data_IF_790044575751
#
_entry.id   IF_790044575751
#
_cell.length_a   1.000
_cell.length_b   1.000
_cell.length_c   1.000
_cell.angle_alpha   90.00
_cell.angle_beta   90.00
_cell.angle_gamma   90.00
#
_symmetry.space_group_name_H-M   'P 1'
#
loop_
_entity.id
_entity.type
_entity.pdbx_description
1 polymer ?
#
# COMPACT_ATOMS: atom_id res chain seq x y z
N UNK A 1 -1.93 -19.20 -14.18
CA UNK A 1 -0.84 -19.05 -14.74
C UNK A 1 -1.32 -18.10 -15.86
N UNK A 2 -0.50 -16.70 -14.79
CA UNK A 2 -0.21 -15.29 -15.46
C UNK A 2 0.90 -15.14 -15.06
N UNK A 3 1.99 -15.22 -15.52
CA UNK A 3 3.27 -14.47 -15.09
C UNK A 3 3.03 -13.59 -16.00
N UNK A 4 2.98 -12.54 -15.34
CA UNK A 4 3.15 -10.81 -16.26
C UNK A 4 4.51 -11.45 -16.54
N UNK A 5 4.65 -10.95 -18.42
CA UNK A 5 5.91 -10.41 -18.72
C UNK A 5 6.95 -9.52 -17.48
N UNK A 6 8.09 -9.94 -18.05
CA UNK A 6 8.84 -9.36 -17.36
C UNK A 6 8.93 -7.54 -18.23
N UNK A 7 9.57 -6.64 -17.51
CA UNK A 7 9.56 -5.69 -18.65
C UNK A 7 10.32 -5.65 -19.46
N UNK A 8 11.37 -6.29 -18.95
CA UNK A 8 12.91 -6.24 -20.10
C UNK A 8 12.42 -6.98 -21.12
N UNK A 9 11.41 -8.18 -20.53
CA UNK A 9 10.67 -8.93 -22.24
C UNK A 9 9.93 -7.93 -22.85
N UNK A 10 9.50 -7.12 -21.91
CA UNK A 10 8.20 -6.48 -23.04
C UNK A 10 9.38 -5.11 -23.23
N UNK A 11 10.41 -4.96 -23.03
CA UNK A 11 11.09 -3.97 -23.93
C UNK A 11 11.81 -4.69 -25.37
N UNK A 12 12.41 -5.92 -25.10
CA UNK A 12 12.64 -6.87 -26.41
C UNK A 12 11.35 -7.12 -27.13
N UNK A 13 10.36 -7.35 -26.81
CA UNK A 13 9.56 -7.71 -27.77
C UNK A 13 9.10 -6.33 -28.63
N UNK A 14 9.23 -4.73 -27.84
CA UNK A 14 9.16 -4.00 -29.06
C UNK A 14 10.24 -3.17 -29.45
N UNK A 15 11.47 -4.01 -29.50
CA UNK A 15 12.44 -3.88 -30.77
C UNK A 15 13.46 -2.89 -29.94
N UNK A 16 13.42 -2.54 -28.60
CA UNK A 16 14.53 -1.55 -28.37
C UNK A 16 15.25 -2.32 -27.78
N UNK A 17 16.47 -1.98 -27.46
CA UNK A 17 17.75 -2.60 -26.85
C UNK A 17 17.76 -2.30 -25.88
N UNK A 18 17.95 -2.92 -24.36
CA UNK A 18 17.64 -3.00 -23.45
C UNK A 18 18.72 -1.77 -23.32
N UNK A 19 17.90 -1.04 -21.86
CA UNK A 19 19.01 0.32 -21.92
C UNK A 19 19.83 -0.13 -20.74
N UNK A 20 21.21 0.67 -20.58
CA UNK A 20 22.18 -0.15 -19.78
C UNK A 20 21.64 0.77 -18.49
N UNK A 21 21.08 1.79 -18.59
CA UNK A 21 20.72 2.15 -17.10
C UNK A 21 19.44 1.83 -16.81
N UNK A 22 18.50 1.53 -17.56
CA UNK A 22 17.24 0.52 -16.98
C UNK A 22 18.09 -0.86 -16.42
N UNK A 23 18.75 -1.33 -16.99
CA UNK A 23 19.07 -2.96 -16.36
C UNK A 23 20.04 -2.70 -14.92
N UNK A 24 20.93 -1.58 -14.73
CA UNK A 24 21.92 -1.26 -13.82
C UNK A 24 20.77 -0.71 -12.71
N UNK A 25 19.37 -0.23 -13.14
CA UNK A 25 18.32 0.31 -11.85
C UNK A 25 17.60 -1.19 -11.67
N UNK A 26 17.17 -1.82 -12.07
CA UNK A 26 16.56 -2.76 -12.13
C UNK A 26 17.39 -4.07 -10.89
N UNK A 27 18.78 -4.17 -11.53
CA UNK A 27 19.77 -5.01 -10.87
C UNK A 27 19.98 -4.47 -8.87
N UNK A 28 19.86 -3.10 -9.02
CA UNK A 28 19.86 -2.26 -8.24
C UNK A 28 18.98 -2.34 -7.38
N UNK A 29 17.71 -2.79 -7.53
CA UNK A 29 16.29 -3.06 -6.68
C UNK A 29 16.12 -4.23 -7.00
N UNK A 30 16.43 -5.24 -7.44
CA UNK A 30 16.64 -6.67 -6.99
C UNK A 30 17.33 -7.20 -5.78
N UNK A 31 18.24 -6.02 -5.51
CA UNK A 31 18.97 -6.20 -4.22
C UNK A 31 18.53 -5.20 -3.15
N UNK A 32 18.26 -4.12 -3.44
CA UNK A 32 17.32 -3.36 -2.75
C UNK A 32 15.83 -2.85 -2.89
N UNK A 33 15.06 -3.50 -2.77
CA UNK A 33 13.81 -3.29 -3.16
C UNK A 33 12.86 -1.94 -2.29
N UNK A 34 12.43 -1.04 -3.40
CA UNK A 34 11.88 0.23 -2.77
C UNK A 34 11.32 -0.01 -1.54
N UNK A 35 11.33 0.96 -0.42
CA UNK A 35 10.55 1.04 0.46
C UNK A 35 9.81 1.93 0.58
N UNK A 36 8.91 2.07 0.49
CA UNK A 36 8.01 3.21 0.10
C UNK A 36 7.38 3.68 1.77
N UNK A 37 7.50 4.99 2.06
CA UNK A 37 7.42 5.97 3.19
C UNK A 37 5.79 6.22 3.50
N UNK A 38 5.18 6.24 2.44
CA UNK A 38 3.58 7.26 2.36
C UNK A 38 3.04 6.02 1.20
N UNK A 39 1.72 5.46 1.33
CA UNK A 39 0.71 5.52 0.24
C UNK A 39 -0.41 5.76 0.77
N UNK A 40 -1.46 6.69 0.44
CA UNK A 40 -3.05 7.10 0.33
C UNK A 40 -4.26 6.01 0.01
N UNK A 41 -3.70 4.64 -0.13
CA UNK A 41 -4.39 3.85 -0.69
C UNK A 41 -5.54 3.48 0.21
N UNK A 42 -5.73 3.68 1.77
CA UNK A 42 -6.28 3.54 2.47
C UNK A 42 -7.82 4.67 2.47
N UNK A 43 -7.00 6.14 2.34
CA UNK A 43 -8.20 7.36 1.90
C UNK A 43 -8.76 6.98 0.36
N UNK A 44 -8.19 5.96 -0.33
CA UNK A 44 -8.62 6.13 -1.64
C UNK A 44 -9.96 5.09 -1.64
N UNK A 45 -9.81 3.75 -0.66
CA UNK A 45 -10.58 3.33 -0.49
C UNK A 45 -11.78 3.19 0.07
N UNK A 46 -11.54 4.81 0.99
CA UNK A 46 -12.58 4.97 1.60
C UNK A 46 -13.85 6.17 0.48
N UNK A 47 -12.80 7.37 -0.62
CA UNK A 47 -12.91 8.03 -1.22
C UNK A 47 -13.62 7.55 -2.39
N UNK A 48 -13.79 6.42 -2.78
CA UNK A 48 -14.08 5.84 -3.93
C UNK A 48 -14.70 5.11 -4.30
N UNK A 49 -15.02 3.95 -3.02
CA UNK A 49 -15.30 2.59 -2.86
C UNK A 49 -16.56 2.44 -1.28
N UNK A 50 -16.21 3.67 -0.70
CA UNK A 50 -17.16 3.68 1.25
C UNK A 50 -16.24 2.35 1.97
N UNK A 51 -15.57 1.98 1.62
CA UNK A 51 -14.81 0.75 2.35
C UNK A 51 -14.90 -0.40 2.33
N UNK A 52 -15.54 -0.52 0.63
CA UNK A 52 -16.24 -1.86 0.49
C UNK A 52 -15.34 -2.67 -0.69
N UNK A 53 -14.23 -3.29 0.13
CA UNK A 53 -12.98 -3.22 -0.55
C UNK A 53 -13.31 -4.54 -1.62
N UNK A 54 -14.87 -5.41 -1.11
CA UNK A 54 -15.11 -6.35 -2.11
C UNK A 54 -15.32 -6.13 -3.71
N UNK A 55 -15.73 -4.63 -3.91
CA UNK A 55 -15.62 -4.01 -5.05
C UNK A 55 -14.38 -3.69 -5.77
N UNK A 56 -13.41 -3.71 -5.39
CA UNK A 56 -11.97 -3.87 -5.70
C UNK A 56 -11.03 -4.89 -6.23
N UNK A 57 -10.67 -4.63 -7.41
CA UNK A 57 -9.93 -5.46 -7.90
C UNK A 57 -8.34 -4.75 -7.78
N UNK A 58 -7.60 -5.38 -6.70
CA UNK A 58 -6.29 -4.23 -6.53
C UNK A 58 -5.31 -4.78 -7.24
N UNK A 59 -5.34 -6.12 -7.61
CA UNK A 59 -4.29 -6.50 -9.02
C UNK A 59 -4.19 -5.34 -10.10
N UNK A 60 -4.92 -5.08 -10.52
CA UNK A 60 -5.44 -4.02 -11.49
C UNK A 60 -6.02 -2.82 -11.09
N UNK A 61 -5.92 -1.46 -11.27
CA UNK A 61 -6.70 -0.09 -10.65
C UNK A 61 -6.43 0.63 -11.90
N UNK A 62 -6.25 0.20 -12.98
CA UNK A 62 -6.05 1.19 -14.06
C UNK A 62 -7.73 1.82 -14.11
N UNK A 63 -6.93 3.18 -15.32
CA UNK A 63 -8.32 4.13 -15.27
C UNK A 63 -9.62 3.51 -16.00
N UNK A 64 -11.01 3.75 -15.08
CA UNK A 64 -12.39 3.22 -15.85
C UNK A 64 -12.74 2.70 -14.43
N UNK A 65 -11.72 1.34 -14.07
CA UNK A 65 -12.36 0.17 -13.21
C UNK A 65 -12.93 1.40 -12.04
N UNK A 66 -12.42 1.97 -11.12
CA UNK A 66 -13.09 2.29 -10.03
C UNK A 66 -13.52 3.75 -10.56
N UNK A 67 -14.58 4.40 -9.92
CA UNK A 67 -14.95 5.48 -10.32
C UNK A 67 -14.10 6.98 -9.25
N UNK A 68 -13.55 7.41 -9.45
CA UNK A 68 -13.32 8.97 -8.93
C UNK A 68 -14.26 10.29 -9.15
N UNK A 69 -14.78 10.98 -8.41
CA UNK A 69 -15.08 11.76 -8.13
C UNK A 69 -14.91 13.01 -8.75
N UNK A 70 -13.86 12.91 -9.05
CA UNK A 70 -12.37 14.19 -9.89
C UNK A 70 -12.16 14.02 -10.96
N UNK A 71 -12.18 12.67 -11.57
CA UNK A 71 -12.43 11.75 -12.43
C UNK A 71 -10.08 11.33 -12.82
N UNK A 72 -9.94 11.31 -11.56
CA UNK A 72 -8.52 10.45 -11.61
C UNK A 72 -8.09 9.07 -11.33
N UNK A 73 -7.21 8.35 -12.16
CA UNK A 73 -7.10 7.15 -11.78
C UNK A 73 -7.00 6.85 -10.60
N UNK A 74 -6.36 5.45 -9.96
CA UNK A 74 -5.84 5.28 -8.86
C UNK A 74 -4.13 4.88 -9.50
N UNK A 75 -3.49 5.58 -8.46
CA UNK A 75 -2.07 5.07 -8.74
C UNK A 75 -1.24 4.12 -8.41
N UNK A 76 -2.02 3.36 -7.44
CA UNK A 76 -1.47 2.29 -6.58
C UNK A 76 -2.41 0.78 -7.19
N UNK A 77 -1.74 -0.38 -7.49
CA UNK A 77 -1.60 -2.12 -7.62
C UNK A 77 -0.88 -2.79 -7.25
N UNK A 78 -1.21 -3.94 -7.27
CA UNK A 78 -0.50 -5.09 -6.85
C UNK A 78 0.41 -5.11 -8.58
N UNK A 79 0.33 -5.15 -8.99
CA UNK A 79 0.67 -5.12 -10.76
C UNK A 79 2.34 -4.01 -10.27
N UNK A 80 1.71 -2.77 -10.68
CA UNK A 80 2.45 -1.98 -10.49
C UNK A 80 3.27 -1.87 -9.22
N UNK A 81 3.16 -1.70 -8.18
CA UNK A 81 3.82 -1.99 -7.03
C UNK A 81 5.15 -3.51 -7.34
N UNK A 82 4.65 -4.68 -8.17
CA UNK A 82 5.90 -5.04 -8.49
C UNK A 82 6.57 -5.27 -9.48
N UNK A 83 6.08 -4.32 -10.77
CA UNK A 83 6.41 -3.94 -11.60
C UNK A 83 8.06 -2.98 -11.28
N UNK A 84 7.51 -2.14 -10.36
CA UNK A 84 8.31 -0.96 -9.86
C UNK A 84 9.30 -1.34 -8.03
N UNK A 85 9.20 -2.89 -8.15
CA UNK A 85 9.60 -3.12 -7.52
C UNK A 85 9.97 -2.95 -5.76
N UNK A 86 8.53 -2.78 -5.08
CA UNK A 86 8.39 -2.10 -3.73
C UNK A 86 8.32 -3.37 -3.30
N UNK A 87 8.77 -3.51 -2.18
CA UNK A 87 9.53 -4.64 -1.69
C UNK A 87 8.73 -4.35 0.02
N UNK A 88 8.69 -3.13 0.36
CA UNK A 88 7.79 -2.75 1.35
C UNK A 88 6.88 -1.52 1.06
N UNK A 89 5.86 -1.24 1.94
CA UNK A 89 4.58 -0.06 2.13
C UNK A 89 4.64 0.32 3.45
N UNK A 90 4.75 1.37 3.47
CA UNK A 90 3.86 2.14 4.77
C UNK A 90 2.32 2.76 4.16
N UNK A 91 1.57 2.21 4.81
CA UNK A 91 0.13 2.28 4.18
C UNK A 91 -0.37 3.94 5.51
N UNK A 92 -0.96 4.72 4.82
CA UNK A 92 -1.06 5.78 5.83
C UNK A 92 -2.45 5.74 5.45
N UNK A 93 -2.65 5.97 7.03
CA UNK A 93 -4.34 5.69 7.50
C UNK A 93 -4.46 7.12 8.22
N UNK A 94 -4.77 7.87 7.12
CA UNK A 94 -5.62 9.42 7.36
C UNK A 94 -6.81 9.77 7.39
N UNK A 95 -6.99 11.00 7.97
CA UNK A 95 -7.97 11.56 8.61
C UNK A 95 -8.14 13.03 8.53
N UNK A 96 -8.77 13.84 8.12
CA UNK A 96 -8.90 14.90 8.14
C UNK A 96 -8.85 16.00 9.17
N UNK A 97 -7.57 16.54 9.33
CA UNK A 97 -7.32 17.17 10.61
C UNK A 97 -8.40 18.37 10.79
N UNK A 98 -9.24 18.40 10.32
CA UNK A 98 -10.65 19.65 10.74
C UNK A 98 -12.02 18.71 11.54
N UNK A 99 -11.78 17.61 11.45
CA UNK A 99 -12.52 16.63 12.14
C UNK A 99 -12.50 16.58 13.89
N UNK A 100 -13.74 16.68 14.40
CA UNK A 100 -13.34 17.09 15.96
C UNK A 100 -13.04 15.66 16.44
N UNK A 101 -12.27 15.70 17.79
CA UNK A 101 -11.49 14.51 17.93
C UNK A 101 -12.07 13.36 18.10
N UNK A 102 -13.24 13.08 19.05
CA UNK A 102 -14.29 11.78 18.64
C UNK A 102 -14.47 11.06 17.48
N UNK A 103 -14.64 12.09 16.70
CA UNK A 103 -14.61 11.59 14.80
C UNK A 103 -13.59 10.96 14.15
N UNK A 104 -12.45 12.36 14.78
CA UNK A 104 -11.23 11.76 14.14
C UNK A 104 -10.58 10.24 14.72
N UNK A 105 -10.71 9.69 15.94
CA UNK A 105 -9.84 8.47 16.68
C UNK A 105 -11.40 7.46 15.67
N UNK A 106 -12.71 7.73 15.60
CA UNK A 106 -13.64 6.57 14.96
C UNK A 106 -13.14 6.73 13.47
N UNK A 107 -12.83 6.98 12.64
CA UNK A 107 -12.75 7.44 11.49
C UNK A 107 -11.27 6.75 11.19
N UNK A 108 -10.37 6.51 12.16
CA UNK A 108 -9.10 6.43 11.82
C UNK A 108 -9.02 4.84 12.39
N UNK A 109 -9.95 4.02 13.17
CA UNK A 109 -9.96 2.94 13.29
C UNK A 109 -10.93 2.24 12.10
N UNK A 110 -11.76 2.96 11.31
CA UNK A 110 -12.34 2.37 10.46
C UNK A 110 -11.31 2.10 8.98
N UNK A 111 -10.41 3.44 9.18
CA UNK A 111 -9.77 3.03 8.25
C UNK A 111 -8.13 2.08 8.33
N UNK A 112 -7.99 1.85 9.83
CA UNK A 112 -7.17 0.30 10.22
C UNK A 112 -7.48 -1.03 9.88
N UNK A 113 -9.10 -1.01 10.13
CA UNK A 113 -9.90 -1.96 9.72
C UNK A 113 -9.27 -2.01 8.48
N UNK A 114 -10.06 -1.44 7.39
CA UNK A 114 -10.12 -1.49 5.99
C UNK A 114 -8.54 -1.84 5.44
N UNK A 115 -7.83 -1.47 5.81
CA UNK A 115 -6.11 -1.66 5.26
C UNK A 115 -5.85 -2.95 5.63
N UNK A 116 -6.58 -3.68 7.29
CA UNK A 116 -5.89 -4.75 7.69
C UNK A 116 -6.95 -5.75 6.38
N UNK A 117 -7.82 -5.49 6.24
CA UNK A 117 -8.94 -6.17 5.28
C UNK A 117 -8.38 -5.82 4.02
N UNK A 118 -7.49 -5.29 3.18
CA UNK A 118 -7.19 -5.24 2.09
C UNK A 118 -5.94 -5.96 2.41
N UNK A 119 -5.25 -6.38 3.23
CA UNK A 119 -3.47 -7.12 3.59
C UNK A 119 -4.02 -8.73 3.64
N UNK A 120 -5.06 -8.79 4.34
CA UNK A 120 -5.76 -10.25 4.74
C UNK A 120 -6.35 -10.46 3.49
N UNK A 121 -7.26 -9.68 2.70
CA UNK A 121 -7.59 -10.19 1.06
C UNK A 121 -6.81 -10.56 0.51
N UNK A 122 -5.10 -9.85 0.08
CA UNK A 122 -4.52 -10.35 -1.18
C UNK A 122 -3.18 -11.03 -0.38
N UNK A 123 -3.59 -11.25 0.85
CA UNK A 123 -2.41 -12.26 1.72
C UNK A 123 -0.95 -13.01 1.13
N UNK A 124 -1.34 -13.79 -0.04
CA UNK A 124 -0.45 -14.40 -0.84
C UNK A 124 0.75 -13.10 -1.41
N UNK A 125 0.47 -12.11 -1.28
CA UNK A 125 0.75 -11.11 -2.05
C UNK A 125 1.93 -9.95 -1.09
N UNK A 126 0.55 -10.04 -0.05
CA UNK A 126 1.27 -8.79 0.90
C UNK A 126 1.09 -9.57 2.53
N UNK A 127 2.37 -9.13 3.23
CA UNK A 127 2.11 -9.28 4.45
C UNK A 127 2.50 -8.44 5.51
N UNK A 128 1.51 -8.09 6.62
CA UNK A 128 2.15 -7.16 7.90
C UNK A 128 3.22 -7.31 8.06
N UNK A 129 3.93 -6.23 8.46
CA UNK A 129 5.36 -5.67 8.88
C UNK A 129 4.99 -5.14 10.14
N UNK A 130 5.61 -5.48 11.94
CA UNK A 130 5.52 -4.98 12.89
C UNK A 130 7.02 -4.29 13.21
N UNK A 131 8.12 -5.33 12.36
CA UNK A 131 9.45 -5.19 13.33
C UNK A 131 9.97 -5.23 12.17
N UNK A 132 11.78 -4.99 11.78
CA UNK A 132 12.29 -5.27 10.64
C UNK A 132 12.26 -6.58 10.17
N UNK A 133 12.14 -7.45 11.14
CA UNK A 133 12.26 -9.14 11.11
C UNK A 133 11.10 -9.25 10.14
N UNK A 134 10.32 -9.40 10.28
CA UNK A 134 8.78 -9.38 9.73
C UNK A 134 9.05 -8.42 7.97
N UNK A 135 9.73 -7.45 8.14
CA UNK A 135 9.86 -6.99 6.78
C UNK A 135 10.94 -8.23 6.03
N UNK A 136 12.01 -8.50 6.72
CA UNK A 136 13.02 -9.42 5.98
C UNK A 136 12.13 -10.76 5.62
N UNK A 137 11.54 -11.03 6.42
CA UNK A 137 10.68 -12.06 5.89
C UNK A 137 9.66 -12.40 5.05
N UNK A 138 9.25 -11.09 4.85
CA UNK A 138 7.88 -11.00 3.93
C UNK A 138 8.99 -11.29 2.91
N UNK A 139 9.87 -9.78 2.51
CA UNK A 139 10.76 -10.12 1.01
C UNK A 139 11.29 -11.22 1.36
N UNK A 140 11.78 -12.09 1.98
CA UNK A 140 12.37 -13.62 1.61
C UNK A 140 11.18 -14.48 1.28
N UNK A 141 9.86 -13.89 1.53
CA UNK A 141 8.79 -14.86 1.38
C UNK A 141 7.76 -14.47 -0.30
N UNK A 142 8.73 -13.19 -0.92
CA UNK A 142 8.54 -12.58 -1.96
C UNK A 142 6.95 -11.75 -1.56
N UNK A 143 6.56 -11.46 -0.84
CA UNK A 143 5.96 -10.30 -0.48
C UNK A 143 6.20 -8.77 -0.17
N UNK A 144 5.37 -8.42 -0.86
CA UNK A 144 5.40 -6.81 -0.11
C UNK A 144 4.91 -6.33 1.35
N UNK A 145 5.84 -5.97 2.29
CA UNK A 145 6.17 -6.00 3.68
C UNK A 145 4.90 -4.34 4.14
N UNK A 146 3.83 -5.20 4.73
CA UNK A 146 2.97 -3.50 4.95
C UNK A 146 3.02 -3.59 6.18
N UNK A 147 3.24 -2.24 6.55
CA UNK A 147 3.33 -1.21 8.11
C UNK A 147 2.29 -0.28 7.94
N UNK A 148 1.49 -0.16 8.57
CA UNK A 148 0.46 0.64 9.22
C UNK A 148 0.95 1.69 9.47
N UNK A 149 0.56 3.07 9.34
CA UNK A 149 0.99 4.39 9.55
C UNK A 149 -0.46 5.29 9.96
N UNK A 150 0.18 5.82 10.95
CA UNK A 150 -0.83 7.12 11.54
C UNK A 150 -0.78 8.34 10.79
N UNK A 151 -1.43 8.83 10.01
CA UNK A 151 -0.82 10.56 9.40
C UNK A 151 -2.14 11.74 10.13
N UNK A 152 -1.03 12.00 11.08
CA UNK A 152 -1.45 13.48 12.27
C UNK A 152 -1.92 12.90 13.26
N UNK A 153 -1.59 13.46 14.20
CA UNK A 153 -1.57 13.29 15.77
C UNK A 153 -3.00 13.52 16.54
N UNK A 154 -4.04 13.95 15.81
CA UNK A 154 -5.48 14.28 15.73
C UNK A 154 -6.11 13.38 15.78
N UNK A 155 -5.41 11.95 15.49
CA UNK A 155 -5.93 10.59 14.61
C UNK A 155 -5.89 10.40 16.67
N UNK A 156 -5.35 10.59 17.67
CA UNK A 156 -5.18 10.07 18.88
C UNK A 156 -6.03 10.38 19.82
N UNK A 157 -7.32 11.56 19.08
CA UNK A 157 -7.73 12.53 20.05
C UNK A 157 -7.39 12.78 21.58
N UNK A 158 -6.32 13.78 21.24
CA UNK A 158 -4.96 13.63 22.60
C UNK A 158 -5.10 12.70 23.81
N UNK A 159 -5.18 11.68 23.38
CA UNK A 159 -5.44 10.77 24.19
C UNK A 159 -4.31 9.36 24.41
N UNK A 160 -3.53 9.45 25.28
CA UNK A 160 -2.45 7.78 25.27
C UNK A 160 -2.93 7.23 25.41
N UNK A 161 -4.10 6.60 26.33
CA UNK A 161 -4.72 5.32 25.82
C UNK A 161 -4.85 4.80 24.28
N UNK A 162 -5.50 5.56 23.41
CA UNK A 162 -5.95 5.48 22.30
C UNK A 162 -4.67 5.20 21.58
N UNK A 163 -3.61 6.03 21.56
CA UNK A 163 -2.22 5.50 21.08
C UNK A 163 -1.89 3.90 21.39
N UNK A 164 -1.75 3.19 22.39
CA UNK A 164 -2.02 2.36 22.59
C UNK A 164 -2.73 1.01 22.61
N UNK A 165 -3.93 1.56 22.07
CA UNK A 165 -4.59 1.07 21.32
C UNK A 165 -4.43 0.71 20.02
N UNK A 166 -3.99 2.03 19.33
CA UNK A 166 -3.90 2.18 18.11
C UNK A 166 -2.83 1.18 17.52
N UNK A 167 -1.28 1.43 18.69
CA UNK A 167 -0.62 0.27 18.48
C UNK A 167 -0.68 -1.33 18.78
N UNK A 168 -1.41 -1.47 19.44
CA UNK A 168 -1.72 -2.95 19.63
C UNK A 168 -2.50 -3.44 18.29
N UNK A 169 -3.35 -2.60 17.67
CA UNK A 169 -3.96 -2.47 16.33
C UNK A 169 -2.49 -2.32 15.06
N UNK A 170 -1.01 -2.66 15.72
CA UNK A 170 -0.67 -2.95 14.26
C UNK A 170 -0.05 -1.73 13.52
N UNK A 171 -0.02 -0.54 14.53
CA UNK A 171 0.49 0.92 13.68
C UNK A 171 1.52 0.83 14.50
N UNK A 172 2.61 1.81 13.44
CA UNK A 172 4.22 1.76 13.66
C UNK A 172 4.91 3.00 13.52
N UNK A 173 3.81 3.79 12.72
CA UNK A 173 4.82 5.22 12.53
C UNK A 173 3.11 6.22 12.71
#
# INVERSE_FOLDING_TARGET
DGAGTDLAEQLELEGHAPDPAMEAALAALDVAPVFDGHNDMPLQLRIRLDNKINQLDFTDTTPGQIPDPRGRPMHTDLTRLREGRVGAQFWAIYVPATLPEPEAVKMTLEQIDVTKRLIDRFSDEMAYAETADDVENALAEGKIASVLAIEGGHSIGSDLGNLRQMFALSIRY
#
